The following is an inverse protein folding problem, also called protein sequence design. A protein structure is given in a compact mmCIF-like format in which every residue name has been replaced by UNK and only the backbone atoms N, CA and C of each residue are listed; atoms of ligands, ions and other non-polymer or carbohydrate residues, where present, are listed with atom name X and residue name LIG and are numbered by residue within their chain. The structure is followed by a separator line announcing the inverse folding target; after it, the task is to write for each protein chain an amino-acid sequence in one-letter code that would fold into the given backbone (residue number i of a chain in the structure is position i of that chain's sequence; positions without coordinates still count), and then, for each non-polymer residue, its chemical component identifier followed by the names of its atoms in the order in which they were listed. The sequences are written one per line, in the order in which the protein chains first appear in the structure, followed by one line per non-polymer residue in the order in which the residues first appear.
data_IF_846858971673
#
_entry.id   IF_846858971673
#
_cell.length_a   1.000
_cell.length_b   1.000
_cell.length_c   1.000
_cell.angle_alpha   90.00
_cell.angle_beta   90.00
_cell.angle_gamma   90.00
#
_symmetry.space_group_name_H-M   'P 1'
#
loop_
_entity.id
_entity.type
_entity.pdbx_description
1 polymer ?
#
# COMPACT_ATOMS: atom_id res chain seq x y z
N UNK A 1 17.35 -9.07 6.04
CA UNK A 1 15.99 -7.93 5.27
C UNK A 1 16.92 -6.85 5.07
N UNK A 2 17.17 -6.21 3.46
CA UNK A 2 17.96 -4.75 3.30
C UNK A 2 16.77 -3.72 3.38
N UNK A 3 17.27 -3.04 3.78
CA UNK A 3 17.04 -1.51 3.97
C UNK A 3 17.96 -0.82 3.06
N UNK A 4 17.04 0.06 1.93
CA UNK A 4 17.29 0.97 1.50
C UNK A 4 17.13 2.54 1.29
N UNK A 5 17.95 3.63 1.21
CA UNK A 5 17.69 4.38 1.63
C UNK A 5 18.09 5.69 0.40
N UNK A 6 17.61 7.00 0.39
CA UNK A 6 18.00 7.69 -0.30
C UNK A 6 17.16 8.67 -0.17
N UNK A 7 17.87 10.25 -0.18
CA UNK A 7 17.51 11.55 0.09
C UNK A 7 16.90 12.54 -1.15
N UNK A 8 15.58 12.37 -1.66
CA UNK A 8 15.55 13.33 -3.03
C UNK A 8 15.04 14.43 -2.61
N UNK A 9 16.15 15.76 -2.71
CA UNK A 9 15.90 16.97 -2.08
C UNK A 9 15.94 17.04 -0.25
N UNK A 10 14.58 17.47 0.15
CA UNK A 10 14.46 17.40 1.71
C UNK A 10 13.43 16.18 1.71
N UNK A 11 12.81 15.37 0.85
CA UNK A 11 12.39 14.34 1.31
C UNK A 11 13.20 12.51 1.46
N UNK A 12 13.50 11.99 2.93
CA UNK A 12 14.02 11.31 2.98
C UNK A 12 12.85 9.94 2.24
N UNK A 13 13.87 8.91 1.63
CA UNK A 13 12.76 7.77 1.26
C UNK A 13 13.39 6.82 1.63
N UNK A 14 12.74 5.34 2.17
CA UNK A 14 13.29 4.41 2.36
C UNK A 14 12.56 3.24 1.70
N UNK A 15 13.11 2.14 1.22
CA UNK A 15 12.85 0.52 0.77
C UNK A 15 13.03 -0.02 1.53
N UNK A 16 12.35 -1.13 1.99
CA UNK A 16 12.64 -2.36 2.78
C UNK A 16 11.90 -3.56 2.01
N UNK A 17 13.49 -4.96 1.81
CA UNK A 17 13.19 -5.41 0.52
C UNK A 17 13.56 -7.09 1.79
N UNK A 18 13.09 -7.90 0.90
CA UNK A 18 13.73 -9.80 1.30
C UNK A 18 15.31 -9.56 0.84
N UNK A 19 16.01 -10.18 1.57
CA UNK A 19 17.52 -10.44 0.96
C UNK A 19 18.05 -11.13 -0.51
N UNK A 20 16.78 -11.25 -1.18
CA UNK A 20 16.86 -11.84 -2.34
C UNK A 20 16.29 -10.72 -3.05
N UNK A 21 15.59 -9.50 -2.56
CA UNK A 21 15.29 -8.29 -3.04
C UNK A 21 13.81 -8.59 -4.34
N UNK A 22 13.82 -9.91 -4.26
CA UNK A 22 12.20 -10.59 -4.90
C UNK A 22 10.72 -9.47 -4.14
N UNK A 23 11.46 -9.65 -2.76
CA UNK A 23 10.10 -8.90 -1.91
C UNK A 23 10.30 -7.51 -1.68
N UNK A 24 9.48 -6.49 -1.98
CA UNK A 24 9.76 -5.42 -1.47
C UNK A 24 8.32 -4.97 -0.45
N UNK A 25 8.54 -5.22 0.97
CA UNK A 25 7.59 -5.29 2.19
C UNK A 25 7.54 -3.65 2.28
N UNK A 26 8.15 -2.71 1.80
CA UNK A 26 7.24 -1.27 2.30
C UNK A 26 8.22 -0.53 1.32
N UNK A 27 7.44 0.63 1.15
CA UNK A 27 8.21 2.04 0.48
C UNK A 27 7.95 3.27 1.49
N UNK A 28 8.92 4.16 1.91
CA UNK A 28 8.02 5.06 2.81
C UNK A 28 9.13 6.56 1.94
N UNK A 29 7.49 7.76 2.05
CA UNK A 29 8.51 8.86 1.91
C UNK A 29 8.24 9.85 2.67
N UNK A 30 8.90 10.65 3.26
CA UNK A 30 8.90 11.69 4.37
C UNK A 30 8.98 13.13 4.44
N UNK A 31 8.13 14.24 4.20
CA UNK A 31 8.42 15.72 3.52
C UNK A 31 8.26 16.15 4.78
N UNK A 32 7.41 16.20 5.76
CA UNK A 32 7.18 16.54 6.98
C UNK A 32 7.02 15.96 7.97
N UNK A 33 7.96 15.47 9.14
CA UNK A 33 8.24 14.71 10.48
C UNK A 33 7.24 14.86 11.21
N UNK A 34 6.44 16.57 11.18
CA UNK A 34 5.20 16.43 12.31
C UNK A 34 3.42 16.66 11.53
N UNK A 35 4.02 15.88 10.04
CA UNK A 35 2.51 15.78 9.57
C UNK A 35 2.28 14.56 9.69
N UNK A 36 0.70 14.81 9.65
CA UNK A 36 0.07 12.94 9.35
C UNK A 36 0.60 12.63 8.50
N UNK A 37 0.37 11.11 8.86
CA UNK A 37 1.38 10.05 7.54
C UNK A 37 -0.25 8.92 7.30
N UNK A 38 0.06 8.50 5.99
CA UNK A 38 -0.75 7.95 5.12
C UNK A 38 -0.40 6.54 4.64
N UNK A 39 -0.96 5.66 4.81
CA UNK A 39 -0.24 4.16 4.53
C UNK A 39 -1.34 3.84 3.30
N UNK A 40 -0.91 3.22 2.27
CA UNK A 40 -1.61 2.99 1.26
C UNK A 40 -1.44 1.30 0.85
N UNK A 41 -2.73 0.45 1.22
CA UNK A 41 -2.16 -1.12 0.65
C UNK A 41 -2.77 -1.42 -0.47
N UNK A 42 -1.40 -1.49 -0.82
CA UNK A 42 -1.97 -2.17 -2.35
C UNK A 42 -2.08 -2.92 -3.24
N UNK A 43 -2.00 -3.61 -4.15
CA UNK A 43 -1.68 -5.21 -4.87
C UNK A 43 -0.53 -5.82 -4.65
N UNK A 44 0.75 -5.19 -5.58
CA UNK A 44 1.85 -5.82 -5.54
C UNK A 44 2.76 -4.42 -5.74
N UNK A 45 4.20 -4.47 -5.40
CA UNK A 45 5.42 -3.80 -5.72
C UNK A 45 5.65 -3.79 -7.68
N UNK A 46 6.04 -2.72 -7.73
CA UNK A 46 6.38 -2.80 -9.49
C UNK A 46 7.78 -2.25 -9.55
N UNK A 47 8.19 -1.27 -10.08
CA UNK A 47 9.28 -0.38 -10.66
C UNK A 47 9.98 0.49 -9.36
N UNK A 48 9.01 0.96 -8.57
CA UNK A 48 9.26 2.09 -7.60
C UNK A 48 10.31 0.99 -6.60
N UNK A 49 11.32 2.49 -6.42
CA UNK A 49 12.58 2.21 -4.94
C UNK A 49 12.38 3.24 -4.49
N UNK A 50 13.58 3.38 -3.53
CA UNK A 50 13.48 4.47 -2.92
C UNK A 50 14.58 5.20 -3.35
N UNK A 51 14.56 5.76 -5.20
CA UNK A 51 15.05 6.69 -5.56
C UNK A 51 14.26 7.10 -6.76
N UNK A 52 12.96 6.29 -6.81
CA UNK A 52 12.28 6.74 -7.89
C UNK A 52 11.05 6.17 -7.79
N UNK A 53 10.06 7.06 -7.80
CA UNK A 53 8.72 6.80 -7.94
C UNK A 53 8.09 5.51 -9.53
N UNK A 54 7.22 4.93 -9.61
CA UNK A 54 6.53 4.53 -10.69
C UNK A 54 4.95 4.94 -10.76
N UNK A 55 4.56 5.04 -11.80
CA UNK A 55 3.02 5.92 -11.90
C UNK A 55 2.26 5.58 -10.80
N UNK A 56 2.36 4.51 -10.16
CA UNK A 56 1.22 4.43 -9.09
C UNK A 56 1.72 5.17 -7.61
N UNK A 57 3.10 4.91 -7.55
CA UNK A 57 3.35 5.81 -6.01
C UNK A 57 3.50 7.04 -6.70
N UNK A 58 3.79 6.99 -7.62
CA UNK A 58 4.10 8.89 -8.00
C UNK A 58 2.39 9.26 -7.32
N UNK A 59 1.08 8.64 -8.04
CA UNK A 59 -0.37 8.79 -7.64
C UNK A 59 -0.34 9.14 -5.86
N UNK A 60 -0.16 7.80 -5.68
CA UNK A 60 -0.17 7.98 -3.77
C UNK A 60 0.66 9.42 -3.13
N UNK A 61 2.14 9.61 -3.95
CA UNK A 61 2.32 10.35 -3.01
C UNK A 61 1.90 12.33 -3.54
N UNK A 62 1.37 12.36 -4.70
CA UNK A 62 0.56 13.17 -4.74
C UNK A 62 -0.40 13.52 -4.30
N UNK A 63 -1.31 12.27 -4.46
CA UNK A 63 -2.76 12.19 -3.32
C UNK A 63 -2.48 12.78 -1.88
N UNK A 64 -1.37 12.19 -1.14
CA UNK A 64 -1.07 12.00 0.19
C UNK A 64 -0.59 13.94 0.26
N UNK A 65 0.34 14.47 -0.63
CA UNK A 65 0.31 15.88 -0.38
C UNK A 65 -0.82 16.64 -0.40
N UNK A 66 -1.72 16.44 -1.73
CA UNK A 66 -2.77 17.13 -1.69
C UNK A 66 -3.67 17.24 -0.69
N UNK A 67 -3.97 16.14 0.28
CA UNK A 67 -4.68 15.54 1.11
C UNK A 67 -4.26 16.27 2.88
N UNK A 68 -2.85 17.05 2.78
CA UNK A 68 -2.31 17.56 3.53
C UNK A 68 -1.24 16.73 4.80
N UNK A 69 -0.98 15.44 4.31
CA UNK A 69 0.10 14.69 4.52
C UNK A 69 1.06 14.98 4.98
N UNK A 70 2.21 14.79 5.94
CA UNK A 70 3.66 14.88 5.96
C UNK A 70 4.21 13.72 5.41
N UNK A 71 3.49 12.66 5.12
CA UNK A 71 4.68 11.60 4.66
C UNK A 71 3.48 10.01 4.08
N UNK A 72 4.11 9.68 3.08
CA UNK A 72 3.10 8.06 3.02
C UNK A 72 4.11 7.38 3.14
N UNK A 73 3.64 5.86 3.34
CA UNK A 73 4.09 4.70 3.20
C UNK A 73 2.88 3.66 2.21
N UNK A 74 3.63 2.83 1.22
CA UNK A 74 3.04 2.13 0.45
C UNK A 74 3.30 0.67 0.95
N UNK A 75 2.60 -0.67 1.39
CA UNK A 75 2.76 -1.88 1.62
C UNK A 75 1.41 -2.52 0.63
N UNK A 76 1.70 -3.62 0.45
CA UNK A 76 1.06 -4.27 -0.56
C UNK A 76 1.16 -5.74 -0.04
N UNK A 77 -0.50 -6.54 -0.83
CA UNK A 77 -1.34 -7.60 -0.23
C UNK A 77 -0.32 -8.71 -0.61
N UNK A 78 0.61 -8.33 -1.79
CA UNK A 78 1.45 -9.23 -2.06
C UNK A 78 3.08 -8.62 -1.99
N UNK A 79 3.73 -9.36 -1.53
CA UNK A 79 4.97 -8.40 -1.24
C UNK A 79 6.20 -8.76 -2.64
N UNK A 80 5.75 -9.80 -3.18
CA UNK A 80 6.17 -10.33 -4.71
C UNK A 80 6.38 -9.19 -5.94
N UNK A 81 7.44 -8.58 -6.52
CA UNK A 81 8.04 -7.48 -7.22
C UNK A 81 8.02 -7.75 -8.36
N UNK A 82 7.08 -7.09 -9.45
CA UNK A 82 6.77 -7.71 -10.37
C UNK A 82 6.02 -6.36 -11.29
N UNK A 83 5.72 -6.41 -12.49
CA UNK A 83 5.10 -5.02 -13.02
C UNK A 83 3.98 -5.71 -13.44
N UNK A 84 3.86 -6.70 -13.62
CA UNK A 84 2.61 -7.77 -14.53
C UNK A 84 1.92 -8.49 -13.51
N UNK A 85 0.92 -8.40 -12.71
CA UNK A 85 0.16 -8.80 -11.88
C UNK A 85 -0.17 -9.98 -12.21
N UNK A 86 -0.19 -10.89 -13.34
CA UNK A 86 -0.54 -12.20 -14.04
C UNK A 86 1.11 -13.07 -13.81
N UNK A 87 2.52 -12.32 -13.81
CA UNK A 87 3.69 -12.79 -13.40
C UNK A 87 3.90 -12.85 -11.91
N UNK A 88 3.09 -11.73 -10.87
CA UNK A 88 2.93 -12.19 -9.47
C UNK A 88 2.09 -13.22 -9.41
N UNK A 89 0.89 -13.51 -9.91
CA UNK A 89 0.22 -14.73 -9.42
C UNK A 89 0.96 -15.94 -9.85
N UNK A 90 1.98 -16.10 -10.49
CA UNK A 90 2.95 -17.07 -11.36
C UNK A 90 3.62 -17.49 -10.06
N UNK A 91 3.82 -16.76 -9.31
CA UNK A 91 5.21 -16.78 -8.37
C UNK A 91 4.39 -17.87 -7.30
N UNK A 92 6.00 -19.02 -7.25
CA UNK A 92 5.45 -19.84 -5.89
C UNK A 92 4.84 -19.44 -4.82
N UNK A 93 5.47 -18.42 -4.14
CA UNK A 93 4.63 -17.51 -2.90
C UNK A 93 4.65 -15.66 -3.79
N UNK A 94 3.50 -15.81 -3.76
CA UNK A 94 3.64 -13.95 -4.16
C UNK A 94 3.45 -13.49 -2.65
N UNK A 95 2.87 -13.84 -1.79
CA UNK A 95 2.57 -12.92 -0.65
C UNK A 95 3.77 -12.86 0.04
N UNK A 96 5.27 -13.44 0.06
CA UNK A 96 6.65 -13.16 0.80
C UNK A 96 6.43 -13.55 2.47
N UNK A 97 7.11 -13.87 2.78
CA UNK A 97 7.35 -13.96 4.70
C UNK A 97 7.09 -13.41 5.52
N UNK A 98 7.95 -12.15 5.43
CA UNK A 98 7.79 -11.01 6.29
C UNK A 98 6.28 -10.04 6.13
N UNK A 99 5.32 -10.41 5.07
CA UNK A 99 4.80 -9.23 4.44
C UNK A 99 3.45 -9.08 5.04
N UNK A 100 3.04 -9.87 5.85
CA UNK A 100 1.78 -9.44 7.10
C UNK A 100 2.30 -8.65 8.03
N UNK A 101 3.38 -9.02 8.83
CA UNK A 101 4.05 -7.97 9.66
C UNK A 101 4.42 -6.58 8.94
N UNK A 102 4.88 -6.37 7.85
CA UNK A 102 5.11 -5.33 6.98
C UNK A 102 3.92 -4.60 7.32
N UNK A 103 2.67 -5.00 6.76
CA UNK A 103 1.46 -4.51 6.51
C UNK A 103 1.08 -3.91 7.85
N UNK A 104 1.37 -4.55 9.34
CA UNK A 104 0.65 -4.13 10.57
C UNK A 104 1.51 -3.35 10.66
N UNK A 105 2.55 -2.96 10.92
CA UNK A 105 4.10 -2.42 11.20
C UNK A 105 3.67 -1.13 10.42
N UNK A 106 3.04 -1.09 9.11
CA UNK A 106 3.02 0.12 8.03
C UNK A 106 1.45 0.39 8.81
N UNK A 107 0.54 -0.11 9.39
CA UNK A 107 -0.51 0.29 10.01
C UNK A 107 -0.24 0.88 11.47
N UNK A 108 0.40 0.33 12.16
CA UNK A 108 0.83 1.37 13.26
C UNK A 108 2.19 2.69 13.11
N UNK A 109 2.29 2.41 11.91
CA UNK A 109 2.55 3.63 11.36
C UNK A 109 2.26 4.67 11.19
N UNK A 110 0.55 4.50 10.73
CA UNK A 110 -0.13 5.48 9.86
C UNK A 110 -1.25 5.96 10.74
N UNK A 111 -1.59 7.56 10.18
CA UNK A 111 -2.81 7.99 10.88
C UNK A 111 -4.17 7.73 10.39
N UNK A 112 -3.48 7.60 8.85
CA UNK A 112 -4.81 6.95 7.64
C UNK A 112 -4.21 5.89 7.11
N UNK A 113 -5.01 4.91 7.15
CA UNK A 113 -4.99 3.43 6.32
C UNK A 113 -5.81 3.46 5.19
N UNK A 114 -5.40 3.45 4.22
CA UNK A 114 -5.88 3.41 2.73
C UNK A 114 -6.13 2.43 2.11
N UNK A 115 -6.97 1.20 2.02
CA UNK A 115 -6.92 0.22 1.03
C UNK A 115 -7.15 0.54 -0.20
N UNK A 116 -6.01 -0.39 -0.99
CA UNK A 116 -6.44 -0.10 -2.65
C UNK A 116 -6.01 -0.77 -4.03
N UNK A 117 -6.21 -2.12 -3.25
CA UNK A 117 -5.65 -3.63 -4.05
C UNK A 117 -6.31 -3.65 -5.00
N UNK A 118 -7.30 -3.46 -5.58
CA UNK A 118 -8.20 -3.61 -6.80
C UNK A 118 -8.70 -5.39 -6.67
N UNK A 119 -9.31 -5.72 -8.10
CA UNK A 119 -9.89 -6.78 -8.37
C UNK A 119 -8.81 -7.93 -8.05
N UNK A 120 -7.74 -7.79 -8.58
CA UNK A 120 -6.76 -9.00 -8.32
C UNK A 120 -6.87 -9.53 -6.85
N UNK A 121 -7.08 -8.47 -6.02
CA UNK A 121 -7.24 -9.41 -4.59
C UNK A 121 -7.84 -10.78 -4.09
N UNK A 122 -8.58 -10.55 -5.25
CA UNK A 122 -9.51 -12.29 -5.23
C UNK A 122 -8.44 -13.49 -5.25
N UNK A 123 -7.11 -13.10 -5.71
CA UNK A 123 -6.30 -14.18 -5.90
C UNK A 123 -6.15 -14.85 -4.60
N UNK A 124 -5.80 -16.15 -4.45
CA UNK A 124 -5.50 -16.98 -3.04
C UNK A 124 -6.35 -16.48 -1.95
N UNK A 125 -7.92 -15.42 -2.55
CA UNK A 125 -8.30 -15.13 -1.61
C UNK A 125 -7.56 -13.79 -0.35
N UNK A 126 -6.62 -13.61 -1.21
CA UNK A 126 -5.89 -12.45 -0.29
C UNK A 126 -6.23 -11.22 -0.05
N UNK A 127 -7.23 -10.84 -0.72
CA UNK A 127 -7.68 -9.33 -0.51
C UNK A 127 -8.55 -9.56 1.18
N UNK A 128 -9.72 -10.61 0.96
CA UNK A 128 -10.49 -10.88 2.29
C UNK A 128 -9.23 -11.20 3.23
N UNK A 129 -8.71 -11.66 3.56
CA UNK A 129 -7.54 -12.45 4.34
C UNK A 129 -6.99 -11.15 4.90
N UNK A 130 -6.62 -9.83 4.35
CA UNK A 130 -5.70 -8.46 4.34
C UNK A 130 -7.05 -7.53 4.61
N UNK A 131 -8.07 -7.77 4.49
CA UNK A 131 -9.00 -6.55 4.88
C UNK A 131 -9.18 -7.27 6.10
N UNK A 132 -9.02 -8.99 6.57
CA UNK A 132 -9.56 -8.97 7.70
C UNK A 132 -8.51 -9.01 9.15
N UNK A 133 -7.17 -9.01 8.40
CA UNK A 133 -6.15 -8.83 9.32
C UNK A 133 -5.95 -7.26 9.65
N UNK A 134 -6.73 -6.10 8.78
CA UNK A 134 -6.59 -4.93 9.01
C UNK A 134 -7.71 -4.26 9.93
N UNK A 135 -8.82 -5.11 9.46
CA UNK A 135 -9.87 -4.82 10.88
C UNK A 135 -9.72 -5.08 12.00
N UNK A 136 -8.66 -6.64 12.73
CA UNK A 136 -8.25 -6.89 13.54
C UNK A 136 -7.11 -5.68 14.33
N UNK A 137 -6.71 -4.72 13.70
CA UNK A 137 -5.96 -3.55 14.60
C UNK A 137 -7.02 -3.08 14.93
N UNK A 138 -8.01 -2.73 14.86
CA UNK A 138 -9.00 -1.60 15.44
C UNK A 138 -8.94 -0.54 15.02
N UNK A 139 -7.95 -0.09 13.65
CA UNK A 139 -7.91 1.05 13.14
C UNK A 139 -8.90 1.60 12.07
N UNK A 140 -9.58 2.69 12.04
CA UNK A 140 -10.16 2.97 11.22
C UNK A 140 -9.97 2.61 9.81
N UNK A 141 -10.52 2.06 8.77
CA UNK A 141 -9.96 1.86 7.34
C UNK A 141 -10.58 2.30 6.50
N UNK A 142 -9.94 3.13 5.26
CA UNK A 142 -10.74 4.06 4.01
C UNK A 142 -10.34 3.08 2.83
N UNK A 143 -10.78 3.81 1.91
CA UNK A 143 -10.71 3.57 0.30
C UNK A 143 -11.29 4.77 -0.16
N UNK A 144 -10.68 4.63 -1.89
CA UNK A 144 -11.00 5.46 -2.91
C UNK A 144 -12.25 5.08 -3.40
N UNK A 145 -13.11 4.00 -2.99
CA UNK A 145 -14.20 3.95 -3.98
C UNK A 145 -14.16 2.25 -3.71
N UNK A 146 -15.41 1.43 -3.77
CA UNK A 146 -15.09 -0.04 -4.16
C UNK A 146 -15.56 -0.71 -5.28
N UNK A 147 -15.10 -1.34 -6.29
CA UNK A 147 -16.01 -2.30 -7.33
C UNK A 147 -17.39 -2.89 -6.63
N UNK A 148 -17.63 -3.64 -7.86
CA UNK A 148 -19.23 -4.09 -7.78
C UNK A 148 -19.13 -5.43 -6.66
N UNK A 149 -17.77 -6.02 -6.18
CA UNK A 149 -17.38 -7.18 -5.77
C UNK A 149 -16.75 -7.06 -4.15
N UNK A 150 -16.91 -5.19 -4.18
CA UNK A 150 -16.64 -4.73 -2.72
C UNK A 150 -14.93 -4.96 -2.80
N UNK A 151 -13.97 -5.37 -3.73
CA UNK A 151 -12.87 -4.35 -3.86
C UNK A 151 -12.30 -3.04 -3.55
N UNK A 152 -11.55 -2.62 -2.85
CA UNK A 152 -11.03 -1.12 -3.17
C UNK A 152 -9.99 -1.18 -3.99
N UNK A 153 -10.63 0.04 -5.14
CA UNK A 153 -10.45 0.41 -6.48
C UNK A 153 -8.91 0.78 -6.23
N UNK A 154 -8.06 0.60 -7.10
CA UNK A 154 -6.63 1.20 -7.57
C UNK A 154 -6.64 2.31 -7.56
N UNK A 155 -5.69 3.14 -7.37
CA UNK A 155 -5.33 4.46 -6.92
C UNK A 155 -5.17 4.85 -8.48
N UNK A 156 -4.33 4.37 -9.64
CA UNK A 156 -4.01 4.02 -11.00
C UNK A 156 -5.01 4.78 -11.29
N UNK A 157 -6.32 5.14 -10.79
CA UNK A 157 -7.67 5.33 -12.55
C UNK A 157 -8.72 6.69 -11.57
N UNK A 158 -8.13 6.54 -10.49
CA UNK A 158 -9.54 7.67 -9.22
C UNK A 158 -8.84 8.89 -9.35
N UNK A 159 -9.96 10.03 -9.67
CA UNK A 159 -9.34 11.35 -9.32
C UNK A 159 -8.85 11.85 -8.34
N UNK A 160 -7.86 12.82 -8.60
CA UNK A 160 -7.80 13.48 -7.23
C UNK A 160 -8.55 14.21 -6.39
N UNK A 161 -9.84 14.75 -6.57
CA UNK A 161 -10.69 15.21 -6.00
C UNK A 161 -11.62 13.96 -5.21
N UNK A 162 -11.78 12.86 -5.49
CA UNK A 162 -12.38 11.91 -4.86
C UNK A 162 -11.18 11.55 -3.17
N UNK A 163 -12.24 11.93 -2.42
CA UNK A 163 -11.75 11.84 -1.09
C UNK A 163 -11.98 10.52 -0.41
N UNK A 164 -10.71 9.73 0.23
CA UNK A 164 -10.51 8.68 1.06
C UNK A 164 -12.20 8.08 1.92
N UNK A 165 -12.24 7.72 1.46
CA UNK A 165 -13.86 7.83 2.20
C UNK A 165 -13.90 6.35 3.51
N UNK A 166 -14.33 6.28 4.90
CA UNK A 166 -14.51 5.27 5.80
C UNK A 166 -15.00 4.06 5.18
N UNK A 167 -14.26 2.76 5.57
CA UNK A 167 -14.61 1.21 5.10
C UNK A 167 -15.20 1.13 6.31
N UNK A 168 -16.64 0.94 6.26
CA UNK A 168 -17.31 0.61 7.43
C UNK A 168 -17.39 -0.63 7.29
N UNK A 169 -18.00 -1.90 8.27
CA UNK A 169 -18.05 -3.51 8.52
C UNK A 169 -19.26 -3.54 7.55
N UNK A 170 -19.13 -4.49 6.67
CA UNK A 170 -20.33 -4.70 6.27
C UNK A 170 -21.71 -5.00 6.97
N UNK A 171 -22.58 -4.37 6.66
CA UNK A 171 -23.66 -4.48 6.97
C UNK A 171 -24.46 -5.50 7.03
N UNK A 172 -24.01 -6.61 8.18
CA UNK A 172 -24.89 -7.38 8.08
C UNK A 172 -26.73 -7.19 8.20
N UNK A 173 -27.06 -7.57 7.08
CA UNK A 173 -28.15 -7.75 6.97
C UNK A 173 -28.76 -8.94 8.01
#
# INVERSE_FOLDING_TARGET
MITRSHTKGDAPSTAVYSDCERYRYSLTRVWDAGGKRALFVMLNPSTATEVQNDPTVERCERRARTLGFGAFRVTNIFAWRDTDPRAMRRADDPVGPENDAAILDGVGWADRVIAAWGTHGAHLGRGPAVEALLRGTGQPLYHLGLTKDGHPKHPLYIAYARQPEPWGPESTC
#
